data_IF_700113555485
#
_entry.id   IF_700113555485
#
_cell.length_a   1.000
_cell.length_b   1.000
_cell.length_c   1.000
_cell.angle_alpha   90.00
_cell.angle_beta   90.00
_cell.angle_gamma   90.00
#
_symmetry.space_group_name_H-M   'P 1'
#
loop_
_entity.id
_entity.type
_entity.pdbx_description
1 polymer ?
#
# COMPACT_ATOMS: atom_id res chain seq x y z
N UNK A 1 5.09 3.29 -16.19
CA UNK A 1 6.23 3.23 -15.77
C UNK A 1 7.77 2.82 -16.68
N UNK A 2 7.12 1.67 -17.67
CA UNK A 2 8.27 1.18 -18.27
C UNK A 2 8.01 2.10 -19.66
N UNK A 3 7.14 2.45 -19.94
CA UNK A 3 7.45 3.38 -21.15
C UNK A 3 8.14 4.56 -20.64
N UNK A 4 7.95 5.18 -19.68
CA UNK A 4 8.66 6.17 -19.16
C UNK A 4 10.54 6.18 -19.38
N UNK A 5 10.98 4.74 -18.86
CA UNK A 5 12.47 4.19 -18.51
C UNK A 5 12.65 4.11 -20.14
N UNK A 6 12.03 3.76 -20.87
CA UNK A 6 12.14 3.57 -22.31
C UNK A 6 12.86 5.02 -23.03
N UNK A 7 11.97 6.09 -22.66
CA UNK A 7 11.68 7.09 -23.43
C UNK A 7 13.09 8.19 -22.74
N UNK A 8 13.38 7.71 -21.44
CA UNK A 8 14.71 8.11 -20.62
C UNK A 8 15.96 7.30 -21.07
N UNK A 9 16.15 7.02 -22.40
CA UNK A 9 17.34 5.81 -23.02
C UNK A 9 17.39 4.55 -22.17
N UNK A 10 16.47 3.84 -21.60
CA UNK A 10 16.53 3.11 -20.34
C UNK A 10 17.11 3.25 -18.73
N UNK A 11 17.16 4.60 -18.61
CA UNK A 11 17.67 5.22 -17.40
C UNK A 11 16.53 5.59 -16.79
N UNK A 12 16.86 5.08 -15.02
CA UNK A 12 15.92 5.54 -14.09
C UNK A 12 16.53 6.83 -13.80
N UNK A 13 15.53 8.02 -13.36
CA UNK A 13 15.48 9.45 -13.09
C UNK A 13 16.00 9.65 -11.47
N UNK A 14 15.30 8.38 -10.72
CA UNK A 14 15.09 8.52 -9.47
C UNK A 14 16.01 7.30 -9.17
N UNK A 15 16.69 6.78 -8.32
CA UNK A 15 17.87 6.00 -7.66
C UNK A 15 16.75 4.77 -6.56
N UNK A 16 16.48 3.42 -7.21
CA UNK A 16 15.93 2.54 -6.29
C UNK A 16 16.56 2.85 -4.93
N UNK A 17 15.55 2.39 -3.61
CA UNK A 17 16.74 2.29 -2.45
C UNK A 17 16.77 0.87 -1.89
N UNK A 18 17.74 0.72 -1.58
CA UNK A 18 18.41 -0.64 -1.19
C UNK A 18 19.40 -0.39 0.36
N UNK A 19 18.97 -1.81 0.39
CA UNK A 19 19.48 -2.52 1.78
C UNK A 19 20.47 -3.67 1.47
N UNK A 20 21.09 -3.68 2.14
CA UNK A 20 22.13 -4.98 2.05
C UNK A 20 21.31 -6.38 2.61
N UNK A 21 21.08 -7.33 1.77
CA UNK A 21 20.33 -8.29 1.89
C UNK A 21 21.64 -9.79 3.00
N UNK A 22 21.19 -10.51 3.86
CA UNK A 22 21.56 -11.31 5.00
C UNK A 22 22.76 -12.47 4.12
N UNK A 23 22.87 -12.72 2.73
CA UNK A 23 24.05 -13.33 1.59
C UNK A 23 24.40 -11.91 1.20
N UNK A 24 25.84 -12.28 1.38
CA UNK A 24 26.92 -11.78 0.67
C UNK A 24 26.49 -11.34 -1.07
N UNK A 25 26.45 -9.65 -1.36
CA UNK A 25 26.05 -9.48 -2.77
C UNK A 25 24.82 -9.78 -3.22
N UNK A 26 23.77 -9.94 -2.39
CA UNK A 26 22.27 -9.62 -2.22
C UNK A 26 22.06 -8.16 -1.78
N UNK A 27 21.07 -7.91 -2.67
CA UNK A 27 20.29 -6.64 -2.03
C UNK A 27 19.12 -6.79 -2.02
N UNK A 28 18.30 -5.95 -1.25
CA UNK A 28 16.52 -5.84 -1.18
C UNK A 28 16.56 -4.56 -1.47
N UNK A 29 15.37 -4.33 -2.07
CA UNK A 29 14.69 -2.99 -2.69
C UNK A 29 13.91 -2.80 -1.24
N UNK A 30 13.85 -1.61 -1.31
CA UNK A 30 13.10 -1.16 -0.03
C UNK A 30 11.92 -0.16 -0.63
N UNK A 31 12.58 0.79 -1.48
CA UNK A 31 11.97 2.19 -1.94
C UNK A 31 11.87 2.38 -3.62
N UNK A 32 10.96 1.86 -4.32
CA UNK A 32 10.36 2.35 -6.16
C UNK A 32 10.40 0.92 -6.28
N UNK A 33 8.97 0.18 -5.44
CA UNK A 33 8.45 -0.74 -6.24
C UNK A 33 8.09 -0.73 -7.61
N UNK A 34 7.39 0.28 -8.05
CA UNK A 34 6.85 0.54 -9.62
C UNK A 34 8.26 0.29 -10.37
N UNK A 35 9.23 1.19 -10.38
CA UNK A 35 10.88 1.03 -10.84
C UNK A 35 11.10 -0.17 -11.01
N UNK A 36 11.61 -0.76 -10.00
CA UNK A 36 12.10 -2.26 -9.92
C UNK A 36 11.35 -3.42 -10.84
N UNK A 37 9.39 -2.97 -10.72
CA UNK A 37 8.47 -4.10 -11.44
C UNK A 37 8.98 -3.60 -13.10
N UNK A 38 8.96 -2.44 -13.20
CA UNK A 38 9.13 -2.01 -14.56
C UNK A 38 10.45 -2.11 -15.06
N UNK A 39 11.46 -2.54 -14.74
CA UNK A 39 12.92 -3.06 -15.26
C UNK A 39 12.49 -4.52 -15.58
N UNK A 40 12.08 -5.45 -14.54
CA UNK A 40 11.95 -6.72 -14.64
C UNK A 40 11.30 -7.03 -15.83
N UNK A 41 9.64 -5.96 -16.29
CA UNK A 41 8.91 -6.29 -17.49
C UNK A 41 9.98 -5.78 -18.82
N UNK A 42 11.01 -4.87 -18.81
CA UNK A 42 11.47 -4.73 -20.02
C UNK A 42 12.89 -5.72 -19.72
N UNK A 43 13.66 -6.72 -18.78
CA UNK A 43 14.35 -7.51 -19.23
C UNK A 43 13.76 -8.82 -19.52
N UNK A 44 12.26 -9.04 -19.14
CA UNK A 44 11.57 -10.35 -19.58
C UNK A 44 11.06 -10.08 -21.12
N UNK A 45 11.01 -8.74 -21.75
CA UNK A 45 10.64 -8.13 -22.83
C UNK A 45 11.93 -8.30 -24.16
N UNK A 46 13.48 -8.78 -22.66
CA UNK A 46 14.13 -8.45 -23.98
C UNK A 46 14.94 -6.94 -24.11
N UNK A 47 14.41 -6.17 -23.56
CA UNK A 47 15.12 -5.30 -24.32
C UNK A 47 15.99 -4.32 -23.34
N UNK A 48 16.16 -4.51 -21.97
CA UNK A 48 17.24 -4.44 -21.27
C UNK A 48 17.91 -6.28 -20.45
N UNK A 49 19.86 -6.24 -21.10
CA UNK A 49 19.49 -7.65 -19.97
C UNK A 49 19.43 -8.10 -18.72
N UNK A 50 19.52 -8.53 -17.85
CA UNK A 50 19.55 -9.18 -16.66
C UNK A 50 20.52 -8.91 -15.87
N UNK A 51 21.85 -8.60 -16.38
CA UNK A 51 22.77 -8.05 -15.51
C UNK A 51 22.66 -6.41 -15.80
N UNK A 52 21.92 -5.70 -16.23
CA UNK A 52 21.51 -4.39 -16.74
C UNK A 52 21.89 -3.27 -15.76
N UNK A 53 23.05 -2.67 -15.77
CA UNK A 53 23.53 -1.64 -14.60
C UNK A 53 22.31 -0.70 -14.25
N UNK A 54 21.87 -1.11 -12.80
CA UNK A 54 21.09 0.39 -11.89
C UNK A 54 21.54 1.35 -11.05
N UNK A 55 21.33 2.01 -11.04
CA UNK A 55 21.71 2.98 -9.86
C UNK A 55 21.05 3.12 -8.93
N UNK A 56 21.88 2.57 -7.62
CA UNK A 56 20.52 2.66 -6.36
C UNK A 56 21.60 3.07 -5.20
N UNK A 57 20.67 3.40 -4.15
CA UNK A 57 20.90 4.55 -2.76
C UNK A 57 20.86 3.22 -2.11
N UNK A 58 22.69 2.95 -1.33
CA UNK A 58 22.16 2.03 -0.11
C UNK A 58 21.63 2.83 1.22
N UNK A 59 21.36 2.42 2.11
CA UNK A 59 20.72 2.40 2.98
C UNK A 59 21.02 1.62 4.56
N UNK A 60 21.24 2.28 5.05
CA UNK A 60 21.23 1.00 6.82
C UNK A 60 19.66 0.81 6.62
N UNK A 61 19.52 -0.70 7.57
CA UNK A 61 18.07 -1.35 7.70
C UNK A 61 17.29 -0.85 8.58
N UNK A 62 17.60 0.50 9.68
CA UNK A 62 16.90 1.49 10.08
C UNK A 62 16.06 2.56 9.59
N UNK A 63 17.06 3.18 8.80
CA UNK A 63 16.95 4.11 7.58
C UNK A 63 16.11 3.69 6.63
N UNK A 64 16.28 2.17 5.95
CA UNK A 64 15.39 1.69 4.85
C UNK A 64 13.89 1.64 5.84
N UNK A 65 13.83 0.82 6.94
CA UNK A 65 12.57 0.98 7.77
C UNK A 65 11.67 2.47 7.72
N UNK A 66 12.33 3.62 8.15
CA UNK A 66 11.85 4.67 8.09
C UNK A 66 11.34 5.46 6.84
N UNK A 67 12.33 5.12 5.89
CA UNK A 67 12.12 5.59 4.66
C UNK A 67 10.92 4.67 3.89
N UNK A 68 10.84 3.47 4.17
CA UNK A 68 9.78 2.66 3.11
C UNK A 68 8.72 3.06 3.99
N UNK A 69 8.32 3.29 5.64
CA UNK A 69 7.61 4.11 6.55
C UNK A 69 6.75 5.16 6.00
N UNK A 70 7.62 5.82 5.53
CA UNK A 70 7.37 7.50 4.92
C UNK A 70 6.85 7.42 3.21
N UNK A 71 7.54 6.89 2.63
CA UNK A 71 7.10 6.02 1.22
C UNK A 71 5.60 5.60 1.41
N UNK A 72 4.98 4.62 2.08
CA UNK A 72 3.83 3.82 2.58
C UNK A 72 2.85 5.39 2.67
N UNK A 73 3.33 5.46 4.08
CA UNK A 73 2.55 7.02 4.30
C UNK A 73 2.38 7.89 3.05
N UNK A 74 3.00 8.33 2.61
CA UNK A 74 2.91 9.25 1.44
C UNK A 74 2.18 8.34 0.20
N UNK A 75 2.04 7.76 -0.17
CA UNK A 75 1.05 7.15 -0.89
C UNK A 75 -0.37 8.15 -0.68
N UNK A 76 -1.10 8.36 -1.46
CA UNK A 76 -1.95 9.14 -1.27
C UNK A 76 -3.40 8.14 -1.03
N UNK A 77 -3.81 8.11 0.20
CA UNK A 77 -4.76 6.94 1.29
C UNK A 77 -5.88 7.11 0.21
N UNK A 78 -5.87 5.96 -0.41
CA UNK A 78 -7.15 5.87 -1.05
C UNK A 78 -7.90 6.16 -0.12
N UNK A 79 -9.34 6.83 -0.29
CA UNK A 79 -10.99 7.35 0.20
C UNK A 79 -11.31 5.89 1.06
N UNK A 80 -11.45 6.33 2.19
CA UNK A 80 -12.06 5.13 3.21
C UNK A 80 -13.43 4.39 2.67
N UNK A 81 -13.93 4.59 1.77
CA UNK A 81 -15.14 3.88 1.07
C UNK A 81 -14.81 2.85 0.10
N UNK A 82 -13.77 3.57 -0.93
CA UNK A 82 -13.28 2.91 -1.94
C UNK A 82 -12.47 1.61 -1.47
N UNK A 83 -10.95 2.00 -0.88
CA UNK A 83 -10.74 1.06 0.49
C UNK A 83 -11.83 -0.49 0.60
N UNK A 84 -12.99 0.10 1.60
CA UNK A 84 -14.04 -0.59 1.61
C UNK A 84 -14.33 -1.22 0.27
N UNK A 85 -14.81 -0.75 -0.74
CA UNK A 85 -15.28 -1.57 -1.91
C UNK A 85 -14.38 -2.38 -2.50
N UNK A 86 -12.76 -1.68 -2.41
CA UNK A 86 -12.08 -2.95 -3.05
C UNK A 86 -11.82 -4.02 -2.08
N UNK A 87 -12.09 -4.26 -0.78
CA UNK A 87 -11.34 -5.03 -0.05
C UNK A 87 -12.99 -5.64 0.13
N UNK A 88 -14.21 -5.62 -0.18
CA UNK A 88 -15.17 -6.10 -0.26
C UNK A 88 -15.25 -7.19 -1.66
N UNK A 89 -15.04 -6.56 -2.11
CA UNK A 89 -15.06 -7.31 -4.16
C UNK A 89 -14.09 -8.63 -3.94
N UNK A 90 -12.63 -8.38 -3.02
CA UNK A 90 -11.68 -9.80 -2.71
C UNK A 90 -12.37 -10.33 -1.88
N UNK A 91 -12.45 -10.15 -0.76
CA UNK A 91 -13.36 -10.91 0.48
C UNK A 91 -14.49 -11.59 -0.44
N UNK A 92 -15.47 -11.22 -1.19
CA UNK A 92 -16.04 -11.80 -2.05
C UNK A 92 -15.49 -12.91 -2.97
N UNK A 93 -14.54 -12.56 -3.45
CA UNK A 93 -14.06 -13.43 -4.21
C UNK A 93 -13.24 -14.46 -3.51
N UNK A 94 -13.44 -14.89 -1.95
CA UNK A 94 -12.63 -15.84 -1.25
C UNK A 94 -10.85 -15.58 -0.58
N UNK A 95 -10.94 -14.37 -1.06
CA UNK A 95 -9.36 -13.63 -0.57
C UNK A 95 -9.16 -13.96 1.23
N UNK A 96 -8.66 -14.28 1.86
CA UNK A 96 -8.16 -14.24 3.02
C UNK A 96 -7.86 -12.46 3.66
N UNK A 97 -8.12 -12.12 4.87
CA UNK A 97 -7.63 -10.37 5.41
C UNK A 97 -6.33 -10.41 5.15
N UNK A 98 -5.56 -11.22 5.64
CA UNK A 98 -4.13 -11.45 5.20
C UNK A 98 -3.67 -10.87 4.02
N UNK A 99 -4.09 -11.63 2.57
CA UNK A 99 -4.12 -11.54 1.34
C UNK A 99 -4.28 -10.72 0.98
N UNK A 100 -5.41 -10.09 1.78
CA UNK A 100 -6.11 -7.90 0.95
C UNK A 100 -5.40 -6.90 1.95
N UNK A 101 -4.64 -7.24 2.96
CA UNK A 101 -3.66 -6.34 3.59
C UNK A 101 -2.44 -6.40 3.10
N UNK A 102 -1.72 -7.53 2.98
CA UNK A 102 -0.64 -7.43 2.10
C UNK A 102 -0.72 -6.82 0.62
N UNK A 103 -1.58 -7.08 0.03
CA UNK A 103 -1.98 -6.83 -1.39
C UNK A 103 -2.20 -5.25 -1.64
N UNK A 104 -2.71 -4.50 -0.42
CA UNK A 104 -2.86 -2.89 -0.33
C UNK A 104 -1.93 -2.50 0.26
N UNK A 105 -1.13 -2.95 1.05
CA UNK A 105 0.22 -2.73 1.77
C UNK A 105 -0.36 -1.97 3.19
N UNK A 106 -1.41 -2.60 3.89
CA UNK A 106 -2.08 -2.41 4.68
C UNK A 106 -2.12 -2.99 5.90
N UNK A 107 -2.63 -3.09 7.41
CA UNK A 107 -3.12 -4.11 8.33
C UNK A 107 -4.05 -4.64 8.62
N UNK A 108 -4.17 -5.76 8.88
CA UNK A 108 -5.32 -6.76 8.94
C UNK A 108 -5.99 -5.85 9.59
N UNK A 109 -5.92 -5.68 10.61
CA UNK A 109 -6.91 -4.47 11.68
C UNK A 109 -7.51 -3.58 10.56
N UNK A 110 -6.83 -2.70 9.98
CA UNK A 110 -7.16 -1.91 9.05
C UNK A 110 -8.23 -2.66 8.02
N UNK A 111 -8.16 -3.99 7.23
CA UNK A 111 -8.45 -4.03 6.65
C UNK A 111 -10.14 -4.86 7.51
N UNK A 112 -10.29 -5.27 8.64
CA UNK A 112 -11.49 -5.84 9.17
C UNK A 112 -12.04 -4.30 9.50
N UNK A 113 -11.43 -3.48 9.74
CA UNK A 113 -12.15 -1.90 10.03
C UNK A 113 -13.30 -1.51 9.05
N UNK A 114 -12.60 -1.84 7.69
CA UNK A 114 -12.79 -1.04 6.54
C UNK A 114 -14.33 -2.11 6.19
N UNK A 115 -13.46 -3.26 6.37
CA UNK A 115 -15.24 -4.18 5.89
C UNK A 115 -16.13 -3.94 6.95
N UNK A 116 -15.82 -3.88 8.18
CA UNK A 116 -16.68 -3.38 9.36
C UNK A 116 -17.91 -2.13 8.76
N UNK A 117 -17.12 -1.54 8.08
CA UNK A 117 -18.01 -0.17 7.35
C UNK A 117 -19.02 -0.38 6.70
N UNK A 118 -19.04 -1.58 6.05
CA UNK A 118 -20.27 -2.61 5.27
C UNK A 118 -21.52 -2.41 6.16
N UNK A 119 -21.68 -2.33 7.31
CA UNK A 119 -22.84 -2.49 8.00
C UNK A 119 -23.58 -1.09 8.14
N UNK A 120 -22.79 -0.36 7.58
CA UNK A 120 -22.98 1.51 8.00
C UNK A 120 -24.14 1.73 7.07
N UNK A 121 -25.48 2.32 7.37
CA UNK A 121 -26.13 2.46 6.62
C UNK A 121 -25.94 3.04 5.13
N UNK A 122 -26.61 3.10 4.25
CA UNK A 122 -26.42 3.48 2.82
C UNK A 122 -25.84 5.14 2.54
N UNK A 123 -27.05 5.81 3.27
CA UNK A 123 -26.78 7.22 3.68
C UNK A 123 -26.11 7.81 4.54
N UNK A 124 -24.99 7.05 5.67
CA UNK A 124 -23.54 7.73 5.90
C UNK A 124 -22.48 7.37 5.37
N UNK A 125 -22.65 6.82 4.79
CA UNK A 125 -21.64 6.66 3.50
C UNK A 125 -21.76 7.38 2.30
N UNK A 126 -22.86 8.40 2.09
CA UNK A 126 -22.80 9.45 1.28
C UNK A 126 -22.70 10.32 2.03
N UNK A 127 -22.72 10.61 3.13
CA UNK A 127 -22.20 12.30 3.76
C UNK A 127 -21.08 11.69 4.17
N UNK A 128 -20.40 10.47 4.23
CA UNK A 128 -19.13 10.50 4.30
C UNK A 128 -18.03 10.74 3.09
N UNK A 129 -18.78 11.01 1.92
CA UNK A 129 -17.99 10.80 0.79
C UNK A 129 -18.45 12.69 0.47
N UNK A 130 -19.15 13.47 1.37
CA UNK A 130 -18.87 14.70 1.27
C UNK A 130 -18.22 15.30 1.65
N UNK A 131 -17.78 14.88 2.40
CA UNK A 131 -16.45 15.51 3.47
C UNK A 131 -16.56 15.96 4.25
N UNK A 132 -18.15 15.75 5.08
CA UNK A 132 -18.57 16.85 6.01
C UNK A 132 -18.20 15.76 7.31
N UNK A 133 -17.76 14.66 7.61
CA UNK A 133 -17.24 13.68 8.41
C UNK A 133 -16.19 12.89 8.82
N UNK A 134 -15.76 12.81 10.00
CA UNK A 134 -14.34 12.17 10.02
C UNK A 134 -14.60 10.63 10.43
N UNK A 135 -13.94 9.72 10.07
CA UNK A 135 -13.92 8.12 10.24
C UNK A 135 -14.07 7.72 11.62
N UNK A 136 -13.82 8.65 12.80
CA UNK A 136 -13.79 8.64 14.08
C UNK A 136 -15.48 8.44 14.64
N UNK A 137 -16.57 9.59 13.78
CA UNK A 137 -17.81 9.77 13.58
C UNK A 137 -18.43 8.75 13.14
N UNK A 138 -18.06 7.97 11.98
CA UNK A 138 -18.61 6.61 11.44
C UNK A 138 -18.94 5.12 12.41
N UNK A 139 -17.84 4.99 13.04
CA UNK A 139 -17.92 3.95 13.86
C UNK A 139 -18.79 4.48 14.78
N UNK A 140 -19.66 3.39 15.81
CA UNK A 140 -20.30 3.59 16.76
C UNK A 140 -19.75 3.76 17.63
N UNK A 141 -19.43 4.74 18.45
CA UNK A 141 -18.64 5.31 19.41
C UNK A 141 -19.35 3.70 20.69
N UNK A 142 -18.27 3.23 21.25
CA UNK A 142 -18.85 1.99 22.42
C UNK A 142 -19.70 2.77 23.40
N UNK A 143 -20.87 3.11 23.69
CA UNK A 143 -22.53 3.61 24.22
C UNK A 143 -21.81 3.21 25.72
N UNK A 144 -21.27 4.63 26.41
CA UNK A 144 -21.74 4.01 27.97
C UNK A 144 -22.61 3.21 28.40
N UNK A 145 -22.69 1.99 28.74
CA UNK A 145 -23.98 1.54 29.46
C UNK A 145 -23.98 2.14 30.49
N UNK A 146 -24.99 2.58 30.37
CA UNK A 146 -26.10 3.28 31.57
C UNK A 146 -26.67 1.73 32.01
N UNK A 147 -25.09 1.63 33.11
CA UNK A 147 -25.65 0.81 34.37
C UNK A 147 -27.09 1.27 35.14
N UNK A 148 -28.40 0.85 34.72
CA UNK A 148 -29.40 1.61 35.48
C UNK A 148 -29.53 1.14 37.25
N UNK A 149 -29.49 1.79 37.83
CA UNK A 149 -29.98 1.45 39.06
C UNK A 149 -30.84 0.33 39.49
N UNK A 150 -30.55 -0.20 40.37
CA UNK A 150 -31.72 -0.64 41.50
C UNK A 150 -31.36 -0.71 42.78
#
# INVERSE_FOLDING_TARGET
MAATIRGDGYRILQNLIIRKGDKRGRFYVIAGGRRIAALNLLAEAGEISKDFPVECKERSAEEATEISLIENLQREAMHPVDEYEAFRVMADAGKSVEDIAARFGTTEVMVRKRLALGRVAPDLLELYRSEDMTFQQLTPSPCPTTTKSR
#
